data_IF_253910377221
#
_entry.id   IF_253910377221
#
_cell.length_a   1.000
_cell.length_b   1.000
_cell.length_c   1.000
_cell.angle_alpha   90.00
_cell.angle_beta   90.00
_cell.angle_gamma   90.00
#
_symmetry.space_group_name_H-M   'P 1'
#
loop_
_entity.id
_entity.type
_entity.pdbx_description
1 polymer ?
#
# COMPACT_ATOMS: atom_id res chain seq x y z
N UNK A 1 -14.73 -9.65 -4.76
CA UNK A 1 -14.88 -9.44 -3.60
C UNK A 1 -16.03 -9.46 -2.68
N UNK A 2 -17.18 -9.12 -3.31
CA UNK A 2 -18.57 -9.08 -2.61
C UNK A 2 -18.87 -7.39 -2.09
N UNK A 3 -18.11 -6.50 -2.66
CA UNK A 3 -18.40 -5.26 -2.30
C UNK A 3 -18.84 -4.73 -3.37
N UNK A 4 -20.09 -3.86 -3.24
CA UNK A 4 -20.80 -3.66 -3.80
C UNK A 4 -20.61 -1.82 -4.40
N UNK A 5 -20.02 -2.27 -6.01
CA UNK A 5 -19.52 -1.49 -6.56
C UNK A 5 -20.13 -0.19 -7.08
N UNK A 6 -21.57 0.04 -6.88
CA UNK A 6 -22.45 1.43 -7.41
C UNK A 6 -22.28 2.37 -6.12
N UNK A 7 -21.69 1.58 -4.95
CA UNK A 7 -21.45 2.99 -4.00
C UNK A 7 -20.57 3.44 -3.82
N UNK A 8 -20.71 5.10 -4.15
CA UNK A 8 -19.12 5.96 -3.94
C UNK A 8 -19.11 6.31 -3.10
N UNK A 9 -19.67 6.29 -1.77
CA UNK A 9 -19.60 6.50 -0.82
C UNK A 9 -18.17 5.62 0.45
N UNK A 10 -17.85 4.78 -0.13
CA UNK A 10 -17.45 3.50 0.78
C UNK A 10 -15.94 4.45 0.99
N UNK A 11 -15.61 3.82 2.40
CA UNK A 11 -14.06 4.74 2.82
C UNK A 11 -14.68 6.18 3.19
N UNK A 12 -15.86 7.14 2.86
CA UNK A 12 -16.15 7.75 3.32
C UNK A 12 -15.56 8.75 5.29
N UNK A 13 -15.14 9.64 5.02
CA UNK A 13 -14.68 9.24 6.48
C UNK A 13 -12.82 8.68 6.92
N UNK A 14 -12.65 7.79 6.01
CA UNK A 14 -11.09 7.44 6.28
C UNK A 14 -9.91 8.02 5.50
N UNK A 15 -8.95 8.17 5.80
CA UNK A 15 -7.64 8.47 5.10
C UNK A 15 -7.32 7.25 4.85
N UNK A 16 -7.02 7.27 3.27
CA UNK A 16 -5.50 5.98 3.10
C UNK A 16 -4.09 6.48 2.83
N UNK A 17 -3.36 6.35 3.18
CA UNK A 17 -2.11 6.72 2.99
C UNK A 17 -1.40 5.90 2.20
N UNK A 18 -1.02 6.19 1.33
CA UNK A 18 0.10 5.53 -0.04
C UNK A 18 1.45 5.97 0.24
N UNK A 19 2.33 5.42 0.53
CA UNK A 19 3.91 5.31 0.29
C UNK A 19 4.85 4.73 -0.20
N UNK A 20 5.13 5.85 -1.28
CA UNK A 20 5.93 5.37 -2.29
C UNK A 20 7.28 6.11 -2.49
N UNK A 21 8.26 5.34 -3.39
CA UNK A 21 9.68 6.33 -3.44
C UNK A 21 9.32 7.38 -4.74
N UNK A 22 10.23 7.99 -5.23
CA UNK A 22 10.59 9.08 -5.85
C UNK A 22 8.98 10.48 -6.53
N UNK A 23 9.23 10.56 -7.20
CA UNK A 23 8.33 11.90 -7.65
C UNK A 23 6.84 11.96 -7.80
N UNK A 24 6.63 11.07 -8.45
CA UNK A 24 5.67 10.38 -8.82
C UNK A 24 4.47 12.22 -9.58
N UNK A 25 5.20 12.91 -10.75
CA UNK A 25 4.40 14.46 -10.43
C UNK A 25 3.08 13.99 -11.62
N UNK A 26 3.10 13.00 -12.10
CA UNK A 26 1.43 12.94 -13.06
C UNK A 26 0.63 12.23 -11.67
N UNK A 27 0.93 12.19 -10.17
CA UNK A 27 0.17 11.02 -9.55
C UNK A 27 -1.68 11.77 -10.00
N UNK A 28 -1.86 12.80 -9.39
CA UNK A 28 -3.13 13.25 -9.50
C UNK A 28 -4.25 13.22 -10.64
N UNK A 29 -3.22 13.32 -11.95
CA UNK A 29 -3.76 13.72 -13.20
C UNK A 29 -3.95 11.93 -13.70
N UNK A 30 -3.12 11.04 -13.26
CA UNK A 30 -3.31 9.67 -13.79
C UNK A 30 -4.76 9.21 -13.25
N UNK A 31 -4.71 9.55 -11.81
CA UNK A 31 -5.90 9.13 -10.89
C UNK A 31 -7.07 9.63 -11.40
N UNK A 32 -7.11 11.06 -12.06
CA UNK A 32 -8.51 11.63 -12.49
C UNK A 32 -8.59 11.09 -13.72
N UNK A 33 -8.11 10.19 -14.64
CA UNK A 33 -8.00 9.84 -15.57
C UNK A 33 -8.59 8.28 -15.30
N UNK A 34 -8.20 8.03 -14.56
CA UNK A 34 -8.49 6.57 -14.01
C UNK A 34 -10.07 6.54 -13.25
N UNK A 35 -10.37 7.47 -12.65
CA UNK A 35 -11.56 7.99 -12.11
C UNK A 35 -12.54 8.48 -13.18
N UNK A 36 -12.26 9.21 -13.90
CA UNK A 36 -13.41 9.46 -15.05
C UNK A 36 -13.34 8.20 -16.00
N UNK A 37 -12.64 7.58 -16.29
CA UNK A 37 -12.55 6.24 -17.09
C UNK A 37 -13.63 5.14 -16.42
N UNK A 38 -13.39 5.46 -15.33
CA UNK A 38 -14.22 3.72 -14.47
C UNK A 38 -15.42 4.72 -13.56
N UNK A 39 -15.96 5.75 -14.19
CA UNK A 39 -17.08 6.71 -13.44
C UNK A 39 -17.26 6.24 -11.91
N UNK A 40 -15.91 6.89 -11.33
CA UNK A 40 -15.78 7.40 -10.36
C UNK A 40 -15.66 8.34 -9.74
N UNK A 41 -15.38 8.99 -7.82
CA UNK A 41 -15.53 10.05 -7.83
C UNK A 41 -14.32 11.39 -8.19
N UNK A 42 -14.55 12.60 -8.85
CA UNK A 42 -13.12 12.89 -9.54
C UNK A 42 -12.29 13.18 -8.06
N UNK A 43 -10.80 12.93 -8.41
CA UNK A 43 -9.65 13.76 -7.34
C UNK A 43 -9.77 14.96 -7.41
N UNK A 44 -10.12 15.52 -6.26
CA UNK A 44 -9.91 17.28 -6.09
C UNK A 44 -9.00 17.06 -4.87
N UNK A 45 -8.38 18.62 -4.56
CA UNK A 45 -8.00 18.74 -2.85
C UNK A 45 -8.36 18.41 -1.95
N UNK A 46 -10.01 17.90 -2.33
CA UNK A 46 -10.93 17.51 -1.05
C UNK A 46 -10.77 16.21 -0.68
N UNK A 47 -10.17 15.21 -1.73
CA UNK A 47 -10.35 13.72 -1.28
C UNK A 47 -8.57 13.20 -1.93
N UNK A 48 -7.92 14.20 -2.32
CA UNK A 48 -6.62 13.77 -2.40
C UNK A 48 -5.52 14.95 -1.85
N UNK A 49 -4.37 14.49 -1.74
CA UNK A 49 -2.98 15.26 -1.31
C UNK A 49 -2.02 14.46 -1.09
N UNK A 50 -1.00 15.49 -1.47
CA UNK A 50 0.35 14.81 -1.66
C UNK A 50 1.18 15.48 -1.01
N UNK A 51 2.15 14.55 -0.34
CA UNK A 51 3.12 15.13 0.51
C UNK A 51 5.05 14.62 0.00
N UNK A 52 5.37 15.24 0.31
CA UNK A 52 7.12 14.94 0.75
C UNK A 52 7.11 13.75 1.98
N UNK A 53 8.62 13.03 2.15
CA UNK A 53 8.60 12.29 3.00
C UNK A 53 8.47 13.19 4.51
N UNK A 54 8.77 13.99 4.40
CA UNK A 54 8.62 15.45 5.60
C UNK A 54 7.44 16.26 5.86
N UNK A 55 6.46 15.59 5.21
CA UNK A 55 4.86 16.23 5.24
C UNK A 55 5.06 17.84 4.36
N UNK A 56 6.37 18.43 3.56
CA UNK A 56 5.99 18.98 2.83
C UNK A 56 5.79 19.11 1.60
N UNK A 57 5.97 20.45 0.64
CA UNK A 57 5.20 19.93 -0.82
C UNK A 57 6.95 20.27 -2.28
N UNK A 58 7.86 19.57 -1.31
CA UNK A 58 8.90 20.08 -1.81
C UNK A 58 9.46 18.32 -2.63
N UNK A 59 8.52 18.08 -3.36
CA UNK A 59 8.93 16.10 -3.64
C UNK A 59 9.94 16.32 -4.52
N UNK A 60 10.75 14.79 -4.73
CA UNK A 60 11.47 14.17 -5.14
C UNK A 60 11.16 14.33 -6.47
N UNK A 61 12.39 14.28 -7.45
CA UNK A 61 12.46 14.18 -8.66
C UNK A 61 11.26 12.67 -9.33
N UNK A 62 11.09 12.56 -10.52
CA UNK A 62 10.14 11.08 -10.90
C UNK A 62 11.57 10.01 -10.59
N UNK A 63 11.11 9.32 -10.83
CA UNK A 63 12.14 7.92 -11.01
C UNK A 63 12.78 7.54 -12.43
N UNK A 64 13.55 7.88 -12.53
CA UNK A 64 14.45 8.18 -13.88
C UNK A 64 13.73 6.70 -14.90
N UNK A 65 13.57 5.21 -14.12
CA UNK A 65 13.39 4.27 -14.77
C UNK A 65 11.23 4.27 -15.17
N UNK A 66 10.96 5.22 -14.49
CA UNK A 66 9.13 5.92 -15.59
C UNK A 66 9.38 5.91 -16.94
N UNK A 67 10.35 6.22 -17.08
CA UNK A 67 10.32 5.85 -18.81
C UNK A 67 10.53 5.07 -19.45
N UNK A 68 11.16 3.99 -19.07
CA UNK A 68 10.73 2.81 -19.18
C UNK A 68 9.57 2.02 -19.15
N UNK A 69 8.69 1.95 -17.90
CA UNK A 69 7.39 1.52 -18.52
C UNK A 69 7.56 0.79 -16.75
N UNK A 70 8.72 0.60 -16.36
CA UNK A 70 8.87 -0.52 -14.76
C UNK A 70 9.24 0.52 -13.42
N UNK A 71 9.06 1.77 -13.18
CA UNK A 71 9.73 3.01 -12.38
C UNK A 71 8.60 2.92 -11.26
N UNK A 72 8.49 3.64 -10.19
CA UNK A 72 8.08 3.57 -8.81
C UNK A 72 6.39 4.40 -9.54
N UNK A 73 6.74 5.24 -10.36
CA UNK A 73 5.47 6.00 -10.97
C UNK A 73 4.26 5.12 -11.18
N UNK A 74 4.61 4.37 -12.32
CA UNK A 74 3.87 2.76 -12.36
C UNK A 74 3.14 2.35 -11.13
N UNK A 75 4.28 2.34 -10.10
CA UNK A 75 3.67 1.36 -8.45
C UNK A 75 2.45 2.62 -8.22
N UNK A 76 2.77 4.07 -8.35
CA UNK A 76 2.38 4.98 -7.21
C UNK A 76 0.85 4.64 -8.03
N UNK A 77 0.58 5.01 -9.76
CA UNK A 77 -0.97 4.48 -10.38
C UNK A 77 -1.39 3.51 -9.61
N UNK A 78 -1.10 2.46 -9.83
CA UNK A 78 -1.55 1.46 -9.54
C UNK A 78 -2.42 1.40 -7.88
N UNK A 79 -1.18 1.51 -7.00
CA UNK A 79 -2.08 2.06 -5.53
C UNK A 79 -2.95 2.99 -5.54
N UNK A 80 -2.77 4.20 -5.71
CA UNK A 80 -3.45 5.00 -5.55
C UNK A 80 -5.05 4.49 -6.45
N UNK A 81 -5.10 4.15 -7.59
CA UNK A 81 -6.07 3.41 -8.30
C UNK A 81 -6.73 2.74 -7.62
N UNK A 82 -6.55 1.45 -7.15
CA UNK A 82 -6.88 0.65 -6.35
C UNK A 82 -7.83 0.87 -5.18
N UNK A 83 -6.95 1.70 -4.38
CA UNK A 83 -7.37 1.95 -3.63
C UNK A 83 -8.57 3.01 -3.79
N UNK A 84 -8.71 3.68 -4.88
CA UNK A 84 -9.49 4.69 -5.50
C UNK A 84 -10.70 3.85 -5.94
N UNK A 85 -10.55 2.85 -6.62
CA UNK A 85 -11.66 2.04 -7.10
C UNK A 85 -12.23 0.98 -5.77
N UNK A 86 -11.77 0.63 -4.69
CA UNK A 86 -12.22 -0.04 -3.67
C UNK A 86 -13.03 1.10 -2.93
N UNK A 87 -12.37 2.44 -2.12
CA UNK A 87 -12.75 3.19 -1.26
C UNK A 87 -12.82 4.48 -2.23
N UNK A 88 -13.41 4.72 -2.78
CA UNK A 88 -13.92 6.07 -3.34
C UNK A 88 -13.55 7.17 -2.44
N UNK A 89 -14.77 7.03 -1.54
CA UNK A 89 -15.21 8.18 -0.66
C UNK A 89 -13.98 8.40 0.06
N UNK A 90 -12.88 7.51 0.46
CA UNK A 90 -11.68 8.02 1.37
C UNK A 90 -11.31 8.95 0.50
N UNK A 91 -10.01 9.80 2.19
CA UNK A 91 -9.30 10.66 1.35
C UNK A 91 -7.94 9.86 1.11
N UNK A 92 -7.84 10.23 0.36
CA UNK A 92 -5.77 9.18 -0.05
C UNK A 92 -5.30 10.74 0.38
N UNK A 93 -3.95 10.01 0.63
CA UNK A 93 -2.93 11.20 0.90
C UNK A 93 -1.45 10.18 0.57
N UNK A 94 -0.68 10.76 -0.94
CA UNK A 94 0.41 10.08 -1.11
C UNK A 94 1.34 10.84 -0.38
N UNK A 95 2.07 10.21 0.17
CA UNK A 95 3.77 10.57 1.10
C UNK A 95 5.15 10.09 0.04
N UNK A 96 5.57 10.93 -0.61
CA UNK A 96 6.73 10.65 -1.61
C UNK A 96 8.17 10.68 -0.77
N UNK A 97 8.93 9.18 -0.57
CA UNK A 97 10.14 9.17 -0.51
C UNK A 97 10.68 9.28 -1.49
N UNK A 98 11.80 10.43 -1.06
CA UNK A 98 13.35 10.92 -1.71
C UNK A 98 13.63 9.84 -2.87
N UNK A 99 13.99 8.38 -2.32
CA UNK A 99 14.58 7.50 -3.20
C UNK A 99 13.45 6.15 -2.20
N UNK A 100 14.09 4.61 -2.92
CA UNK A 100 13.71 3.57 -2.48
C UNK A 100 14.76 3.30 -1.05
N UNK A 101 15.69 3.30 -0.97
CA UNK A 101 16.30 3.41 0.40
C UNK A 101 15.44 3.22 2.03
N UNK A 102 15.10 2.48 2.97
CA UNK A 102 14.93 2.36 4.22
C UNK A 102 14.18 3.66 4.94
N UNK A 103 15.55 4.39 4.95
CA UNK A 103 15.41 5.73 6.02
C UNK A 103 14.93 6.57 5.17
N UNK A 104 14.56 6.63 4.03
CA UNK A 104 13.54 7.99 2.95
C UNK A 104 12.13 7.22 3.21
N UNK A 105 11.84 5.71 2.87
CA UNK A 105 10.45 4.89 3.10
C UNK A 105 9.70 4.91 4.61
N UNK A 106 11.27 4.86 5.49
CA UNK A 106 10.71 5.24 7.03
C UNK A 106 10.54 6.50 7.70
N UNK A 107 11.05 7.55 6.89
CA UNK A 107 10.59 9.03 6.95
C UNK A 107 9.15 9.30 6.39
N UNK A 108 8.84 8.90 5.00
CA UNK A 108 7.77 9.31 4.56
C UNK A 108 6.30 8.11 5.61
N UNK A 109 6.76 6.85 5.89
CA UNK A 109 5.95 6.16 6.79
C UNK A 109 5.50 7.30 8.09
N UNK A 110 6.80 7.48 8.59
CA UNK A 110 6.52 8.38 9.85
C UNK A 110 5.70 9.78 9.64
N UNK A 111 6.03 10.02 8.57
CA UNK A 111 5.09 11.56 7.87
C UNK A 111 3.35 10.72 7.31
N UNK A 112 3.16 9.71 7.10
CA UNK A 112 2.02 9.17 7.13
C UNK A 112 1.08 9.06 8.55
N UNK A 113 1.70 8.85 9.51
CA UNK A 113 1.49 8.01 10.93
C UNK A 113 1.17 9.65 11.34
N UNK A 114 1.98 10.74 11.24
CA UNK A 114 1.94 12.09 11.74
C UNK A 114 0.48 12.57 11.08
N UNK A 115 0.68 12.55 10.10
CA UNK A 115 -0.79 13.01 9.48
C UNK A 115 -2.52 12.63 9.84
N UNK A 116 -1.88 11.16 10.78
CA UNK A 116 -2.90 10.83 11.31
C UNK A 116 -4.17 9.81 10.27
N UNK A 117 -3.22 9.23 9.40
CA UNK A 117 -4.05 8.00 8.50
C UNK A 117 -4.81 6.99 9.44
N UNK A 118 -5.84 6.80 8.59
CA UNK A 118 -6.54 5.37 9.53
C UNK A 118 -5.62 3.77 8.52
N UNK A 119 -5.22 4.13 7.49
CA UNK A 119 -4.91 2.75 6.88
C UNK A 119 -3.37 3.48 6.02
N UNK A 120 -2.41 2.59 5.77
CA UNK A 120 -1.17 2.59 5.49
C UNK A 120 -0.81 1.54 4.31
N UNK A 121 -0.73 1.90 3.45
CA UNK A 121 -0.42 0.83 2.14
C UNK A 121 1.28 1.29 1.79
N UNK A 122 1.74 -0.16 2.06
CA UNK A 122 3.30 -0.61 1.43
C UNK A 122 3.23 -1.63 0.32
N UNK A 123 3.34 -0.95 -0.89
CA UNK A 123 3.95 -2.13 -2.09
C UNK A 123 4.75 -2.38 -2.54
N UNK A 124 5.88 -2.55 -1.19
CA UNK A 124 7.69 -2.61 -1.64
C UNK A 124 8.32 -3.53 -0.42
N UNK A 125 9.08 -4.22 -0.90
CA UNK A 125 9.61 -4.93 0.17
C UNK A 125 11.30 -5.64 0.20
N UNK A 126 12.05 -6.24 0.84
CA UNK A 126 13.52 -6.56 1.08
C UNK A 126 13.31 -7.81 1.89
N UNK A 127 14.57 -7.91 1.81
CA UNK A 127 15.11 -9.12 2.22
C UNK A 127 14.94 -9.30 3.61
N UNK A 128 14.10 -10.27 4.50
CA UNK A 128 14.14 -10.24 6.17
C UNK A 128 15.96 -9.96 6.81
N UNK A 129 14.91 -9.80 7.61
CA UNK A 129 15.88 -9.51 9.10
C UNK A 129 16.80 -8.01 9.51
N UNK A 130 15.82 -7.00 8.64
CA UNK A 130 15.68 -5.68 9.26
C UNK A 130 14.60 -5.15 9.69
N UNK A 131 14.39 -5.37 10.81
CA UNK A 131 13.58 -4.18 11.89
C UNK A 131 13.07 -3.04 11.71
N UNK A 132 14.16 -2.44 10.92
CA UNK A 132 14.48 -1.08 11.04
C UNK A 132 12.77 -0.49 11.17
N UNK A 133 12.02 -0.92 10.96
CA UNK A 133 10.39 -0.30 10.82
C UNK A 133 9.29 -0.41 11.85
N UNK A 134 10.19 -1.28 12.70
CA UNK A 134 9.15 -1.90 13.92
C UNK A 134 8.76 -0.99 14.91
N UNK A 135 9.40 0.00 15.09
CA UNK A 135 9.48 1.12 16.27
C UNK A 135 8.04 2.15 16.13
N UNK A 136 7.97 2.24 14.52
CA UNK A 136 7.00 3.10 13.74
C UNK A 136 5.65 2.66 13.34
N UNK A 137 5.67 1.32 13.47
CA UNK A 137 4.49 0.00 13.18
C UNK A 137 4.06 -0.26 14.29
N UNK A 138 4.76 -0.31 15.62
CA UNK A 138 4.04 -0.51 16.91
C UNK A 138 3.49 0.85 16.95
N UNK A 139 4.12 2.03 16.37
CA UNK A 139 3.54 3.28 17.60
C UNK A 139 1.73 3.65 15.79
N UNK A 140 2.15 2.92 15.06
CA UNK A 140 0.82 3.07 13.82
C UNK A 140 -0.05 2.46 14.32
N UNK A 141 0.27 1.18 15.20
CA UNK A 141 -0.76 0.21 15.45
C UNK A 141 -1.50 0.89 17.24
N UNK A 142 -0.26 1.25 17.83
CA UNK A 142 -0.92 2.15 19.14
C UNK A 142 -2.01 3.07 19.03
N UNK A 143 -1.63 4.01 17.72
CA UNK A 143 -2.56 4.97 17.48
C UNK A 143 -3.67 4.70 16.71
N UNK A 144 -4.42 3.48 16.40
CA UNK A 144 -5.37 2.88 16.01
C UNK A 144 -4.86 2.55 14.13
N UNK A 145 -3.67 2.67 13.84
CA UNK A 145 -3.75 3.14 12.21
C UNK A 145 -3.11 1.66 11.78
N UNK A 146 -4.00 1.08 10.83
CA UNK A 146 -3.52 -0.69 10.31
C UNK A 146 -2.92 -0.43 8.67
N UNK A 147 -1.51 -1.13 9.04
CA UNK A 147 -0.83 -1.10 7.64
C UNK A 147 -0.69 -2.49 6.87
N UNK A 148 -0.59 -2.17 5.76
CA UNK A 148 -0.88 -3.20 4.93
C UNK A 148 0.75 -3.53 4.23
N UNK A 149 1.14 -4.58 3.98
CA UNK A 149 2.60 -4.83 2.89
C UNK A 149 2.42 -5.71 1.82
N UNK A 150 2.24 -5.79 1.02
CA UNK A 150 2.67 -6.68 -0.15
C UNK A 150 3.67 -7.92 0.36
N UNK A 151 2.98 -8.86 0.23
CA UNK A 151 3.81 -10.11 0.46
C UNK A 151 5.57 -10.75 -0.23
N UNK A 152 5.21 -9.83 -1.48
CA UNK A 152 6.56 -9.81 -2.62
C UNK A 152 5.68 -10.74 -3.47
N UNK A 153 6.62 -10.53 -4.85
CA UNK A 153 6.44 -11.36 -5.93
C UNK A 153 6.91 -12.20 -6.72
N UNK A 154 7.92 -12.33 -6.10
CA UNK A 154 9.05 -13.49 -6.37
C UNK A 154 8.88 -15.18 -5.81
N UNK A 155 7.62 -15.31 -5.51
CA UNK A 155 6.87 -16.38 -4.66
C UNK A 155 7.53 -17.16 -3.96
N UNK A 156 7.91 -18.38 -3.21
CA UNK A 156 8.23 -18.91 -2.04
C UNK A 156 9.55 -17.95 -1.45
N UNK A 157 8.74 -17.43 -0.50
CA UNK A 157 9.83 -16.45 0.66
C UNK A 157 8.51 -15.47 1.55
N UNK A 158 9.79 -14.78 2.52
CA UNK A 158 9.08 -13.89 3.13
C UNK A 158 10.09 -12.29 2.89
N UNK A 159 9.20 -10.95 2.75
CA UNK A 159 9.85 -10.32 2.95
C UNK A 159 9.55 -9.55 3.87
N UNK A 160 10.68 -8.22 4.44
CA UNK A 160 9.93 -7.47 5.27
C UNK A 160 9.57 -5.90 4.58
N UNK A 161 8.78 -5.14 4.66
CA UNK A 161 7.85 -5.03 6.22
C UNK A 161 6.76 -6.05 6.10
N UNK A 162 6.47 -7.14 5.04
CA UNK A 162 5.44 -8.11 5.55
C UNK A 162 5.55 -8.96 6.74
N UNK A 163 6.70 -9.27 7.05
CA UNK A 163 7.18 -10.19 8.15
C UNK A 163 6.80 -9.24 9.32
N UNK A 164 6.61 -7.80 9.98
CA UNK A 164 6.14 -7.48 10.50
C UNK A 164 4.79 -7.84 11.49
N UNK A 165 5.21 -8.17 12.82
CA UNK A 165 4.53 -8.62 13.85
C UNK A 165 3.11 -7.61 13.83
N UNK A 166 3.41 -6.16 13.33
CA UNK A 166 2.29 -5.18 13.76
C UNK A 166 1.98 -4.79 12.17
N UNK A 167 2.38 -5.43 10.67
CA UNK A 167 1.76 -5.40 9.39
C UNK A 167 0.76 -6.49 9.36
N UNK A 168 -0.18 -5.99 8.47
CA UNK A 168 -0.91 -7.34 7.61
C UNK A 168 -0.28 -7.70 6.32
N UNK A 169 0.46 -8.76 6.17
CA UNK A 169 1.00 -9.16 5.11
C UNK A 169 -0.64 -9.29 4.42
N UNK A 170 -0.29 -9.03 2.79
CA UNK A 170 -1.38 -9.10 1.90
C UNK A 170 -0.45 -10.15 0.74
N UNK A 171 -1.37 -11.33 0.68
CA UNK A 171 -0.33 -12.39 -0.30
C UNK A 171 -1.75 -11.94 -1.84
N UNK A 172 -1.08 -12.49 -2.49
CA UNK A 172 -1.97 -12.64 -4.08
C UNK A 172 -2.33 -14.28 -4.83
N UNK A 173 -3.36 -13.94 -5.60
CA UNK A 173 -3.93 -14.52 -6.22
C UNK A 173 -4.35 -14.60 -7.46
N UNK A 174 -4.43 -15.98 -8.27
CA UNK A 174 -4.97 -15.86 -9.85
C UNK A 174 -6.50 -15.92 -9.84
N UNK A 175 -6.76 -14.85 -10.03
CA UNK A 175 -8.34 -14.82 -9.94
C UNK A 175 -8.81 -15.36 -11.82
N UNK A 176 -10.02 -16.19 -11.15
CA UNK A 176 -11.20 -16.42 -12.60
C UNK A 176 -12.52 -16.27 -12.37
N UNK A 177 -12.71 -15.99 -13.77
CA UNK A 177 -14.08 -15.45 -13.52
C UNK A 177 -15.00 -15.98 -14.69
N UNK A 178 -15.98 -16.75 -14.41
CA UNK A 178 -16.39 -17.78 -15.71
C UNK A 178 -18.26 -17.37 -15.15
N UNK A 179 -18.75 -16.19 -15.86
CA UNK A 179 -20.32 -15.44 -15.52
C UNK A 179 -19.93 -15.04 -14.64
N UNK A 180 -21.04 -15.55 -13.49
CA UNK A 180 -20.96 -14.86 -11.85
C UNK A 180 -20.16 -16.04 -11.32
N UNK A 181 -19.44 -16.69 -11.43
CA UNK A 181 -18.68 -17.67 -10.60
C UNK A 181 -16.85 -17.03 -10.37
N UNK A 182 -16.72 -17.10 -9.05
CA UNK A 182 -15.55 -16.46 -9.23
C UNK A 182 -14.54 -17.51 -8.28
N UNK A 183 -13.61 -17.76 -8.80
CA UNK A 183 -12.54 -18.89 -7.97
C UNK A 183 -11.19 -18.03 -8.16
N UNK A 184 -10.75 -18.50 -7.14
CA UNK A 184 -9.15 -18.09 -6.83
C UNK A 184 -8.37 -19.33 -6.76
N UNK A 185 -7.16 -19.21 -7.27
CA UNK A 185 -5.98 -20.25 -6.76
C UNK A 185 -4.50 -19.56 -6.21
N UNK A 186 -3.77 -20.04 -5.34
CA UNK A 186 -3.00 -19.17 -5.37
C UNK A 186 -1.61 -18.62 -6.53
N UNK A 187 -2.03 -17.10 -6.58
CA UNK A 187 -0.56 -16.78 -7.44
C UNK A 187 0.94 -17.39 -7.28
N UNK A 188 1.47 -17.56 -8.26
CA UNK A 188 2.86 -18.71 -8.04
C UNK A 188 3.70 -17.54 -8.18
N UNK A 189 3.54 -16.16 -8.18
CA UNK A 189 4.30 -15.05 -7.72
C UNK A 189 4.15 -14.45 -5.92
N UNK A 190 3.17 -14.84 -5.71
CA UNK A 190 2.62 -14.73 -4.32
C UNK A 190 4.02 -15.39 -3.03
N UNK A 191 4.26 -13.80 -2.44
CA UNK A 191 4.98 -14.24 -1.26
C UNK A 191 4.35 -15.28 -0.18
N UNK A 192 5.14 -16.03 0.75
CA UNK A 192 4.36 -16.36 1.49
C UNK A 192 5.56 -17.49 1.84
N UNK A 193 6.06 -17.46 3.65
CA UNK A 193 6.14 -18.80 4.37
C UNK A 193 6.13 -18.07 5.91
N UNK A 194 7.26 -18.93 6.34
CA UNK A 194 7.48 -17.99 8.01
C UNK A 194 8.91 -17.38 8.14
N UNK A 195 8.43 -16.37 9.30
CA UNK A 195 9.31 -15.40 9.23
C UNK A 195 10.67 -16.19 9.92
N UNK A 196 12.10 -15.95 9.48
CA UNK A 196 13.03 -16.52 10.60
C UNK A 196 13.56 -15.73 11.49
N UNK A 197 12.81 -14.38 11.65
CA UNK A 197 13.30 -13.53 12.57
C UNK A 197 12.10 -12.99 13.34
N UNK A 198 11.04 -12.59 13.01
CA UNK A 198 9.80 -12.13 13.56
C UNK A 198 9.48 -13.56 14.31
N UNK A 199 8.78 -13.91 15.43
CA UNK A 199 8.19 -14.89 16.12
C UNK A 199 6.73 -14.71 15.64
N UNK A 200 5.77 -15.88 15.61
CA UNK A 200 4.28 -15.29 15.72
C UNK A 200 3.70 -15.18 16.99
N UNK A 201 2.95 -14.43 16.63
CA UNK A 201 1.72 -13.99 17.62
C UNK A 201 1.09 -14.62 18.45
N UNK A 202 0.62 -14.62 19.36
CA UNK A 202 -0.73 -15.91 19.91
C UNK A 202 -1.56 -15.95 19.23
N UNK A 203 -2.41 -14.83 18.51
CA UNK A 203 -3.25 -15.17 17.65
C UNK A 203 -2.81 -16.25 16.43
N UNK A 204 -1.94 -16.10 15.94
CA UNK A 204 -1.34 -16.93 14.68
C UNK A 204 -1.13 -18.43 14.98
N UNK A 205 -0.29 -18.56 16.16
CA UNK A 205 -0.39 -20.05 17.19
C UNK A 205 -1.50 -20.65 17.22
N UNK A 206 -3.10 -20.38 17.51
CA UNK A 206 -3.99 -20.75 17.72
C UNK A 206 -4.97 -21.10 16.77
N UNK A 207 -4.12 -20.57 15.50
CA UNK A 207 -4.86 -21.26 14.21
C UNK A 207 -4.33 -22.33 13.55
N UNK A 208 -5.03 -23.21 12.97
CA UNK A 208 -5.53 -24.68 12.40
C UNK A 208 -3.90 -25.08 11.35
N UNK A 209 -3.11 -25.57 12.02
CA UNK A 209 -1.79 -25.61 11.03
C UNK A 209 -0.63 -25.08 11.40
N UNK A 210 -0.66 -24.04 12.18
CA UNK A 210 0.78 -23.35 13.15
C UNK A 210 1.25 -24.26 13.91
#
# INVERSE_FOLDING_TARGET
YGIDGSDNTRGAGKTIAIVDAYGASTAQTDLNTFARANGLPAITSANFEKFDQNGGKNYPKDDPDDANGGGWGVEVALDLQAAHAIAPGAKKILITAKTASNANLLAAISTAVNLGADYISLSFGEGEGDAAFDDIFEQAQENGISIFASSGDDGAGVEYPAASEYVVAVGGTTLSKSGSTITETAWSGSGGGCSEYTKAIPEQKAAAGY
#
